data_IF_644919282327
#
_entry.id   IF_644919282327
#
_cell.length_a   1.000
_cell.length_b   1.000
_cell.length_c   1.000
_cell.angle_alpha   90.00
_cell.angle_beta   90.00
_cell.angle_gamma   90.00
#
_symmetry.space_group_name_H-M   'P 1'
#
loop_
_entity.id
_entity.type
_entity.pdbx_description
1 polymer ?
#
# COMPACT_ATOMS: atom_id res chain seq x y z
N UNK A 1 2.20 -36.92 -15.69
CA UNK A 1 1.38 -35.53 -16.01
C UNK A 1 2.36 -34.52 -15.00
N UNK A 2 2.28 -33.17 -15.45
CA UNK A 2 2.96 -31.97 -15.07
C UNK A 2 1.82 -31.23 -14.03
N UNK A 3 3.04 -30.72 -13.06
CA UNK A 3 2.36 -29.63 -11.97
C UNK A 3 2.72 -28.23 -12.63
N UNK A 4 1.62 -27.50 -12.44
CA UNK A 4 1.83 -26.04 -12.69
C UNK A 4 2.18 -25.11 -11.48
N UNK A 5 3.23 -24.25 -11.33
CA UNK A 5 3.60 -23.45 -10.16
C UNK A 5 2.19 -22.38 -9.78
N UNK A 6 1.38 -22.10 -9.09
CA UNK A 6 0.70 -20.95 -8.80
C UNK A 6 1.18 -19.62 -8.74
N UNK A 7 2.68 -19.20 -8.14
CA UNK A 7 3.34 -18.54 -8.05
C UNK A 7 3.97 -17.91 -9.23
N UNK A 8 4.30 -18.99 -10.22
CA UNK A 8 5.70 -18.00 -11.74
C UNK A 8 4.64 -18.73 -12.91
N UNK A 9 4.02 -19.93 -12.86
CA UNK A 9 3.21 -20.36 -14.12
C UNK A 9 4.44 -21.65 -14.80
N UNK A 10 5.73 -21.49 -13.83
CA UNK A 10 6.04 -22.63 -14.16
C UNK A 10 5.89 -24.27 -14.30
N UNK A 11 6.42 -24.92 -15.40
CA UNK A 11 5.67 -26.30 -15.45
C UNK A 11 6.70 -27.23 -14.52
N UNK A 12 6.52 -27.83 -13.96
CA UNK A 12 7.64 -28.54 -13.07
C UNK A 12 7.26 -30.15 -13.14
N UNK A 13 8.07 -31.12 -12.95
CA UNK A 13 7.83 -32.47 -12.58
C UNK A 13 6.33 -32.92 -11.75
N UNK A 14 6.28 -34.00 -12.02
CA UNK A 14 4.44 -34.53 -11.36
C UNK A 14 5.35 -34.97 -9.54
N UNK A 15 6.47 -35.23 -9.52
CA UNK A 15 7.28 -35.69 -8.21
C UNK A 15 7.96 -34.63 -7.56
N UNK A 16 7.82 -33.30 -7.98
CA UNK A 16 8.70 -32.16 -7.63
C UNK A 16 8.14 -31.72 -6.51
N UNK A 17 8.63 -31.57 -5.15
CA UNK A 17 8.37 -30.90 -4.01
C UNK A 17 8.01 -29.39 -3.51
N UNK A 18 8.91 -28.73 -4.91
CA UNK A 18 9.26 -27.28 -4.61
C UNK A 18 9.42 -27.26 -6.40
N UNK A 19 8.88 -25.68 -6.80
CA UNK A 19 9.31 -25.22 -7.83
C UNK A 19 10.39 -24.77 -8.51
N UNK A 20 10.71 -25.74 -9.51
CA UNK A 20 12.55 -25.29 -10.04
C UNK A 20 12.52 -24.00 -10.26
N UNK A 21 12.20 -22.84 -10.13
CA UNK A 21 11.86 -21.49 -10.79
C UNK A 21 12.02 -20.78 -9.27
N UNK A 22 10.82 -20.91 -8.74
CA UNK A 22 10.41 -19.98 -7.53
C UNK A 22 10.87 -20.65 -6.49
N UNK A 23 10.84 -21.86 -6.09
CA UNK A 23 11.30 -22.52 -4.62
C UNK A 23 10.18 -22.45 -4.19
N UNK A 24 8.80 -22.11 -4.64
CA UNK A 24 7.31 -22.47 -3.98
C UNK A 24 6.96 -23.69 -4.09
N UNK A 25 6.25 -24.48 -2.66
CA UNK A 25 6.05 -24.98 -2.38
C UNK A 25 5.09 -26.08 -3.34
N UNK A 26 4.96 -27.00 -4.17
CA UNK A 26 4.19 -27.56 -4.78
C UNK A 26 3.74 -28.57 -4.12
N UNK A 27 1.91 -28.38 -3.78
CA UNK A 27 1.43 -29.12 -2.40
C UNK A 27 1.07 -30.10 -3.44
N UNK A 28 1.69 -31.90 -2.86
CA UNK A 28 1.10 -33.05 -3.31
C UNK A 28 -0.42 -33.09 -3.33
N UNK A 29 -1.50 -32.47 -3.19
CA UNK A 29 -2.81 -33.14 -3.23
C UNK A 29 -3.26 -34.50 -3.17
N UNK A 30 -2.77 -35.33 -1.80
CA UNK A 30 -3.44 -36.27 -1.33
C UNK A 30 -4.38 -37.06 -1.52
N UNK A 31 -5.01 -37.62 -2.61
CA UNK A 31 -6.69 -38.11 -2.69
C UNK A 31 -7.28 -38.67 -1.35
N UNK A 32 -6.36 -38.75 -0.48
CA UNK A 32 -6.70 -39.38 0.56
C UNK A 32 -7.65 -38.08 1.57
N UNK A 33 -7.33 -37.05 1.47
CA UNK A 33 -8.04 -35.70 2.19
C UNK A 33 -9.74 -35.55 1.65
N UNK A 34 -9.94 -36.82 0.65
CA UNK A 34 -11.29 -36.66 0.21
C UNK A 34 -12.57 -37.24 0.79
N UNK A 35 -11.94 -37.88 2.44
CA UNK A 35 -13.42 -37.87 3.21
C UNK A 35 -14.37 -36.70 3.02
N UNK A 36 -14.96 -36.56 1.90
CA UNK A 36 -16.66 -35.73 2.22
C UNK A 36 -17.09 -35.68 3.17
N UNK A 37 -16.95 -34.92 4.07
CA UNK A 37 -17.53 -34.43 5.58
C UNK A 37 -18.98 -33.30 4.49
N UNK A 38 -19.88 -34.54 3.90
CA UNK A 38 -21.20 -33.65 3.60
C UNK A 38 -20.96 -32.06 4.10
N UNK A 39 -20.82 -31.17 4.29
CA UNK A 39 -20.77 -29.86 4.92
C UNK A 39 -21.82 -29.43 3.50
N UNK A 40 -22.98 -28.74 4.05
CA UNK A 40 -24.06 -27.87 3.50
C UNK A 40 -23.75 -27.16 2.73
N UNK A 41 -24.04 -26.73 1.53
CA UNK A 41 -23.71 -25.59 0.80
C UNK A 41 -24.03 -24.10 0.51
N UNK A 42 -24.44 -24.14 1.82
CA UNK A 42 -25.06 -22.62 2.12
C UNK A 42 -24.10 -21.14 2.58
N UNK A 43 -22.45 -22.02 2.88
CA UNK A 43 -21.78 -20.91 3.54
C UNK A 43 -20.50 -20.76 2.02
N UNK A 44 -20.73 -20.75 0.86
CA UNK A 44 -19.33 -20.40 0.13
C UNK A 44 -19.62 -18.56 -0.10
N UNK A 45 -19.51 -18.28 1.13
CA UNK A 45 -19.37 -16.65 1.23
C UNK A 45 -18.19 -16.29 0.53
N UNK A 46 -17.91 -15.74 -0.59
CA UNK A 46 -16.76 -15.24 -1.56
C UNK A 46 -15.95 -14.09 -0.12
N UNK A 47 -14.79 -14.80 0.09
CA UNK A 47 -13.43 -14.39 1.15
C UNK A 47 -12.30 -13.69 0.34
N UNK A 48 -12.57 -13.36 -0.71
CA UNK A 48 -11.43 -13.12 -1.83
C UNK A 48 -11.53 -11.83 -2.15
N UNK A 49 -11.49 -10.46 -1.38
CA UNK A 49 -11.79 -9.30 -1.51
C UNK A 49 -11.19 -8.46 -0.65
N UNK A 50 -10.44 -8.98 0.17
CA UNK A 50 -9.73 -7.82 1.76
C UNK A 50 -8.19 -8.15 1.30
N UNK A 51 -7.58 -8.14 0.56
CA UNK A 51 -6.09 -8.16 0.40
C UNK A 51 -5.15 -6.88 0.06
N UNK A 52 -6.63 -6.47 -1.13
CA UNK A 52 -5.79 -5.11 -1.65
C UNK A 52 -6.13 -3.74 -1.02
N UNK A 53 -6.79 -3.26 -0.26
CA UNK A 53 -7.22 -2.56 0.91
C UNK A 53 -6.34 -1.65 1.78
N UNK A 54 -5.39 -2.88 2.28
CA UNK A 54 -4.66 -1.89 3.32
C UNK A 54 -3.81 -0.89 2.81
N UNK A 55 -3.22 -1.67 1.87
CA UNK A 55 -2.13 -0.95 1.14
C UNK A 55 -2.26 0.59 0.17
N UNK A 56 -3.77 0.30 -0.18
CA UNK A 56 -4.18 1.98 -0.52
C UNK A 56 -4.41 2.96 0.30
N UNK A 57 -4.99 2.49 2.04
CA UNK A 57 -4.99 3.38 2.87
C UNK A 57 -3.99 4.01 3.10
N UNK A 58 -2.72 3.17 3.41
CA UNK A 58 -1.89 3.50 3.92
C UNK A 58 -0.76 4.18 3.28
N UNK A 59 -1.25 4.55 1.70
CA UNK A 59 -0.50 5.47 0.48
C UNK A 59 -1.31 6.70 0.92
N UNK A 60 -3.21 6.65 1.04
CA UNK A 60 -3.63 7.83 1.02
C UNK A 60 -3.37 8.91 2.40
N UNK A 61 -2.73 7.96 3.85
CA UNK A 61 -2.77 8.66 4.70
C UNK A 61 -0.73 9.52 4.37
N UNK A 62 0.12 8.79 4.08
CA UNK A 62 0.94 9.34 3.62
C UNK A 62 0.95 10.81 2.65
N UNK A 63 0.43 10.51 1.59
CA UNK A 63 0.00 11.55 0.89
C UNK A 63 -0.45 12.37 1.27
N UNK A 64 -1.82 12.29 2.45
CA UNK A 64 -1.97 13.59 3.38
C UNK A 64 -1.09 14.11 4.01
N UNK A 65 -0.48 13.36 4.92
CA UNK A 65 0.81 13.66 5.30
C UNK A 65 1.51 14.98 4.89
N UNK A 66 2.04 14.39 3.30
CA UNK A 66 3.02 14.60 3.12
C UNK A 66 2.58 16.48 2.34
N UNK A 67 1.76 16.61 1.87
CA UNK A 67 0.57 17.62 1.64
C UNK A 67 0.64 18.58 2.53
N UNK A 68 0.08 18.42 3.93
CA UNK A 68 0.09 18.56 4.84
C UNK A 68 1.45 19.73 5.08
N UNK A 69 2.46 18.92 5.04
CA UNK A 69 3.89 19.21 5.39
C UNK A 69 4.20 20.39 4.64
N UNK A 70 4.21 19.78 3.04
CA UNK A 70 4.40 21.19 2.39
C UNK A 70 3.89 22.02 1.91
N UNK A 71 2.51 22.39 2.72
CA UNK A 71 1.30 23.39 3.12
C UNK A 71 2.24 23.87 4.30
N UNK A 72 2.88 24.04 5.12
CA UNK A 72 3.16 24.07 6.23
C UNK A 72 4.83 24.78 6.15
N UNK A 73 5.26 24.35 5.20
CA UNK A 73 6.95 24.58 4.57
C UNK A 73 6.12 25.95 3.79
N UNK A 74 5.32 26.32 2.93
CA UNK A 74 5.21 27.25 1.60
C UNK A 74 4.66 28.02 3.05
N UNK A 75 3.43 28.30 3.89
CA UNK A 75 3.19 28.99 4.77
C UNK A 75 4.26 30.22 5.94
N UNK A 76 5.26 28.99 6.00
CA UNK A 76 6.53 29.50 6.52
C UNK A 76 7.47 30.58 5.36
N UNK A 77 7.33 29.88 4.50
CA UNK A 77 8.24 30.72 3.83
C UNK A 77 7.88 32.18 3.47
N UNK A 78 5.79 32.30 2.87
CA UNK A 78 5.47 32.87 3.03
C UNK A 78 5.70 34.26 4.22
N UNK A 79 5.46 33.50 5.36
CA UNK A 79 6.08 34.23 6.60
C UNK A 79 7.05 35.46 6.53
N UNK A 80 7.70 34.30 6.32
CA UNK A 80 9.27 34.90 6.88
C UNK A 80 9.54 35.93 4.75
N UNK A 81 9.04 35.75 4.32
CA UNK A 81 9.37 36.55 3.01
C UNK A 81 8.41 37.87 2.61
N UNK A 82 7.46 37.88 2.80
CA UNK A 82 6.82 39.00 3.06
C UNK A 82 5.80 39.63 4.33
N UNK A 83 5.58 38.64 5.26
CA UNK A 83 4.86 39.84 6.14
C UNK A 83 6.33 40.23 7.42
N UNK A 84 7.19 39.49 7.34
CA UNK A 84 8.29 39.89 8.21
C UNK A 84 9.13 41.30 7.61
N UNK A 85 9.76 41.57 6.16
CA UNK A 85 9.88 42.10 6.06
C UNK A 85 8.64 43.69 5.70
N UNK A 86 7.36 42.96 5.63
CA UNK A 86 6.25 44.58 5.77
C UNK A 86 6.24 45.13 7.26
N UNK A 87 6.32 44.08 8.42
CA UNK A 87 6.08 44.26 9.55
C UNK A 87 7.55 44.96 10.32
N UNK A 88 8.69 44.84 9.01
CA UNK A 88 10.31 45.79 9.77
C UNK A 88 9.89 46.83 8.59
N UNK A 89 9.83 47.06 7.65
CA UNK A 89 9.79 48.49 6.79
C UNK A 89 8.69 49.30 7.07
N UNK A 90 7.36 49.06 7.22
CA UNK A 90 6.00 49.80 7.61
C UNK A 90 6.25 50.45 8.65
N UNK A 91 6.97 50.65 9.90
CA UNK A 91 7.03 51.54 10.71
C UNK A 91 8.00 52.63 10.62
N UNK A 92 8.86 52.25 9.39
CA UNK A 92 9.85 53.01 9.16
C UNK A 92 8.97 54.27 8.09
N UNK A 93 8.35 54.24 7.52
CA UNK A 93 8.10 54.98 6.47
C UNK A 93 6.99 56.28 7.22
N UNK A 94 6.12 55.23 8.40
CA UNK A 94 5.10 56.38 8.92
C UNK A 94 5.90 57.01 10.31
N UNK A 95 7.13 56.66 10.43
CA UNK A 95 8.10 57.97 11.50
C UNK A 95 8.57 58.76 10.36
N UNK A 96 8.46 59.24 9.36
CA UNK A 96 9.25 60.34 8.09
C UNK A 96 8.46 61.08 8.34
N UNK A 97 7.26 60.68 8.27
CA UNK A 97 5.77 61.54 7.37
C UNK A 97 5.33 62.38 8.67
N UNK A 98 5.93 61.80 10.36
CA UNK A 98 5.21 62.68 11.41
C UNK A 98 6.30 63.73 11.92
#
# INVERSE_FOLDING_TARGET
MQKICPQCGNINLPDDSFCKECIFELKEYNLEDFVIKEHHPEDYVIKEHQKGSLNIMVFIIIFIGFMILVTLVLITQYFVQVIIPLLIIGPIEIGFIL
#
